data_IF_444055633336
#
_entry.id   IF_444055633336
#
_cell.length_a   1.000
_cell.length_b   1.000
_cell.length_c   1.000
_cell.angle_alpha   90.00
_cell.angle_beta   90.00
_cell.angle_gamma   90.00
#
_symmetry.space_group_name_H-M   'P 1'
#
loop_
_entity.id
_entity.type
_entity.pdbx_description
1 polymer ?
#
# COMPACT_ATOMS: atom_id res chain seq x y z
N UNK A 1 9.00 -4.70 21.37
CA UNK A 1 8.86 -5.84 20.61
C UNK A 1 9.77 -6.25 20.07
N UNK A 2 10.94 -5.72 19.24
CA UNK A 2 12.45 -6.09 19.31
C UNK A 2 12.68 -7.55 20.00
N UNK A 3 12.85 -6.27 21.40
CA UNK A 3 13.33 -7.13 22.43
C UNK A 3 12.72 -8.44 22.98
N UNK A 4 11.91 -8.33 22.66
CA UNK A 4 10.91 -9.96 23.07
C UNK A 4 10.80 -10.69 21.61
N UNK A 5 11.97 -10.66 21.05
CA UNK A 5 11.82 -11.31 19.68
C UNK A 5 10.41 -11.76 18.85
N UNK A 6 9.35 -10.29 19.16
CA UNK A 6 8.46 -10.72 18.31
C UNK A 6 9.06 -10.82 16.55
N UNK A 7 8.31 -11.50 15.86
CA UNK A 7 8.43 -11.87 14.69
C UNK A 7 8.07 -10.52 13.68
N UNK A 8 8.74 -10.30 12.74
CA UNK A 8 8.38 -9.05 12.08
C UNK A 8 9.07 -9.43 10.48
N UNK A 9 8.61 -8.95 10.00
CA UNK A 9 9.11 -8.39 8.08
C UNK A 9 9.59 -6.42 8.15
N UNK A 10 10.65 -5.98 7.07
CA UNK A 10 10.74 -5.26 6.67
C UNK A 10 10.07 -4.80 5.27
N UNK A 11 9.88 -3.44 5.87
CA UNK A 11 9.47 -2.37 4.56
C UNK A 11 8.25 -3.39 3.44
N UNK A 12 8.83 -3.69 2.16
CA UNK A 12 7.70 -4.18 1.34
C UNK A 12 8.04 -5.78 1.64
N UNK A 13 8.52 -6.24 1.80
CA UNK A 13 9.63 -7.64 2.21
C UNK A 13 8.14 -8.99 1.68
N UNK A 14 7.18 -8.74 2.67
CA UNK A 14 5.72 -8.92 2.14
C UNK A 14 5.58 -9.40 1.09
N UNK A 15 5.27 -8.54 -0.08
CA UNK A 15 5.47 -8.31 -1.27
C UNK A 15 6.33 -8.91 -2.32
N UNK A 16 7.71 -9.45 -1.64
CA UNK A 16 8.96 -10.33 -2.41
C UNK A 16 9.91 -8.99 -2.97
N UNK A 17 9.74 -7.96 -2.03
CA UNK A 17 10.25 -7.29 -2.51
C UNK A 17 11.62 -6.72 -1.41
N UNK A 18 12.76 -7.16 -1.63
CA UNK A 18 14.25 -6.91 -1.09
C UNK A 18 14.37 -5.44 -0.34
N UNK A 19 14.78 -4.80 0.79
CA UNK A 19 15.74 -3.72 0.49
C UNK A 19 14.52 -2.55 0.13
N UNK A 20 13.07 -2.32 -0.14
CA UNK A 20 12.56 -1.80 -0.05
C UNK A 20 11.74 -0.80 0.83
N UNK A 21 12.12 0.15 1.32
CA UNK A 21 11.14 1.24 2.12
C UNK A 21 10.89 2.02 2.21
N UNK A 22 9.56 2.72 3.07
CA UNK A 22 8.58 3.72 2.63
C UNK A 22 9.93 4.86 2.92
N UNK A 23 9.19 6.18 1.93
CA UNK A 23 10.52 6.73 1.91
C UNK A 23 10.31 7.60 3.22
N UNK A 24 11.46 8.32 3.77
CA UNK A 24 11.39 9.13 4.93
C UNK A 24 11.12 10.21 4.63
N UNK A 25 10.27 11.23 5.62
CA UNK A 25 9.85 12.46 5.50
C UNK A 25 10.95 13.95 6.12
N UNK A 26 11.35 14.59 5.52
CA UNK A 26 12.19 15.44 5.98
C UNK A 26 11.37 16.90 6.32
N UNK A 27 10.71 17.52 7.31
CA UNK A 27 9.40 18.49 7.21
C UNK A 27 10.70 19.66 7.79
N UNK A 28 10.60 20.94 7.17
CA UNK A 28 12.15 21.41 7.46
C UNK A 28 11.38 22.61 7.56
N UNK A 29 11.57 23.75 8.69
CA UNK A 29 11.45 25.35 8.86
C UNK A 29 12.79 26.26 8.70
N UNK A 30 11.28 27.28 7.78
CA UNK A 30 12.10 28.53 7.35
C UNK A 30 11.46 29.53 8.10
N UNK A 31 12.47 30.72 7.97
CA UNK A 31 11.77 31.86 8.99
C UNK A 31 11.87 33.68 8.01
N UNK A 32 11.07 33.98 8.09
CA UNK A 32 11.48 35.34 7.42
C UNK A 32 9.43 35.55 6.09
N UNK A 33 9.21 34.01 5.76
CA UNK A 33 8.32 33.84 5.47
C UNK A 33 6.93 35.03 5.95
N UNK A 34 6.16 35.84 4.63
CA UNK A 34 4.78 36.62 5.31
C UNK A 34 3.68 35.62 5.67
N UNK A 35 3.99 35.56 7.14
CA UNK A 35 2.27 34.49 7.38
C UNK A 35 1.37 35.10 7.06
N UNK A 36 1.30 36.61 6.88
CA UNK A 36 -0.37 37.24 6.77
C UNK A 36 -0.79 36.73 5.53
N UNK A 37 0.54 36.90 4.71
CA UNK A 37 -0.04 36.49 2.51
C UNK A 37 -0.47 35.02 2.85
N UNK A 38 0.43 34.71 3.65
CA UNK A 38 -0.16 33.14 3.49
C UNK A 38 -1.38 32.78 4.19
N UNK A 39 -1.52 33.25 5.38
CA UNK A 39 -2.82 33.00 6.22
C UNK A 39 -4.03 33.18 5.19
N UNK A 40 -4.10 34.21 4.40
CA UNK A 40 -4.59 34.73 3.29
C UNK A 40 -4.91 34.22 2.09
N UNK A 41 -3.77 33.59 1.73
CA UNK A 41 -3.75 32.74 0.76
C UNK A 41 -4.11 31.60 0.56
N UNK A 42 -4.30 30.86 2.30
CA UNK A 42 -5.04 29.71 2.18
C UNK A 42 -6.11 29.48 2.03
N UNK A 43 -7.08 30.78 1.72
CA UNK A 43 -8.10 30.63 1.59
C UNK A 43 -8.52 30.89 0.66
N UNK A 44 -7.68 30.71 -0.57
CA UNK A 44 -7.87 30.81 -1.84
C UNK A 44 -7.48 29.78 -2.36
N UNK A 45 -8.53 29.11 -3.64
CA UNK A 45 -7.90 27.57 -4.17
C UNK A 45 -6.42 28.11 -4.87
N UNK A 46 -6.67 29.36 -5.69
CA UNK A 46 -5.40 30.01 -6.24
C UNK A 46 -4.42 29.76 -6.03
N UNK A 47 -4.15 30.17 -4.43
CA UNK A 47 -2.59 30.68 -4.07
C UNK A 47 -2.04 29.11 -3.93
N UNK A 48 -2.85 27.89 -3.35
CA UNK A 48 -2.93 26.95 -2.74
C UNK A 48 -1.96 26.17 -4.36
N UNK A 49 -2.85 26.44 -5.67
CA UNK A 49 -2.40 25.74 -6.46
C UNK A 49 -1.11 26.34 -7.23
N UNK A 50 -0.96 27.50 -7.27
CA UNK A 50 -0.28 28.47 -7.60
C UNK A 50 1.65 28.06 -6.62
N UNK A 51 1.39 27.84 -5.41
CA UNK A 51 2.12 26.92 -4.14
C UNK A 51 2.75 25.37 -5.15
N UNK A 52 1.49 24.68 -5.58
CA UNK A 52 2.29 23.62 -6.14
C UNK A 52 2.58 23.51 -7.08
N UNK A 53 2.22 24.92 -8.31
CA UNK A 53 2.76 24.81 -9.54
C UNK A 53 4.09 24.98 -9.47
N UNK A 54 4.48 26.08 -8.90
CA UNK A 54 5.70 26.83 -8.25
C UNK A 54 6.49 25.57 -7.73
N UNK A 55 6.34 24.65 -6.95
CA UNK A 55 7.08 23.34 -6.28
C UNK A 55 7.00 22.05 -7.73
N UNK A 56 5.90 22.22 -8.16
CA UNK A 56 7.03 21.20 -9.50
C UNK A 56 7.43 21.52 -10.71
N UNK A 57 7.84 22.79 -10.67
CA UNK A 57 8.90 23.40 -11.23
C UNK A 57 10.30 23.46 -10.88
N UNK A 58 10.35 23.16 -9.33
CA UNK A 58 11.48 22.84 -8.95
C UNK A 58 12.42 21.40 -9.24
N UNK A 59 13.47 21.59 -9.77
CA UNK A 59 14.49 20.81 -9.94
C UNK A 59 14.98 20.18 -8.95
N UNK A 60 15.15 18.86 -8.35
CA UNK A 60 15.66 18.10 -7.52
C UNK A 60 17.35 18.05 -7.73
N UNK A 61 18.25 18.30 -6.76
CA UNK A 61 19.38 18.40 -7.02
C UNK A 61 20.13 17.22 -6.87
N UNK A 62 19.46 16.29 -5.71
CA UNK A 62 20.16 15.02 -4.89
C UNK A 62 18.97 14.13 -5.26
N UNK A 63 19.37 12.52 -6.15
CA UNK A 63 18.50 11.73 -6.84
C UNK A 63 18.11 11.32 -5.95
N UNK A 64 18.10 10.84 -4.51
CA UNK A 64 17.54 10.20 -3.46
C UNK A 64 16.45 11.14 -3.10
N UNK A 65 16.13 12.36 -3.57
CA UNK A 65 15.23 13.12 -2.53
C UNK A 65 14.21 13.27 -3.62
N UNK A 66 12.76 13.99 -3.32
CA UNK A 66 12.06 13.87 -4.23
C UNK A 66 10.58 14.85 -3.58
N UNK A 67 9.96 15.77 -3.99
CA UNK A 67 8.98 16.62 -3.07
C UNK A 67 7.75 16.03 -3.76
N UNK A 68 6.49 15.65 -2.83
CA UNK A 68 5.77 14.39 -2.97
C UNK A 68 4.64 15.66 -2.27
N UNK A 69 3.79 15.75 -2.95
CA UNK A 69 2.61 16.42 -2.44
C UNK A 69 2.94 17.64 -1.65
N UNK A 70 3.81 18.73 -1.81
CA UNK A 70 4.12 19.46 -0.99
C UNK A 70 3.16 20.22 -0.32
N UNK A 71 3.46 20.65 0.99
CA UNK A 71 2.81 21.49 1.76
C UNK A 71 3.00 22.45 2.56
N UNK A 72 2.76 23.30 3.48
CA UNK A 72 3.30 24.18 3.90
C UNK A 72 2.38 24.50 5.36
N UNK A 73 2.72 24.84 6.34
CA UNK A 73 2.10 25.04 7.88
C UNK A 73 2.97 25.97 8.48
N UNK A 74 1.72 27.49 8.73
CA UNK A 74 2.13 28.24 9.44
C UNK A 74 2.85 28.22 11.03
N UNK A 75 3.36 28.22 11.58
CA UNK A 75 4.56 27.00 12.59
C UNK A 75 4.10 28.75 14.02
N UNK A 76 4.43 29.87 13.86
CA UNK A 76 3.73 31.31 14.32
C UNK A 76 4.65 32.56 12.91
N UNK A 77 4.31 33.60 13.54
CA UNK A 77 4.17 35.04 13.06
C UNK A 77 5.77 34.66 12.28
N UNK A 78 6.15 34.59 12.21
CA UNK A 78 7.63 34.10 11.37
C UNK A 78 8.09 32.94 11.30
N UNK A 79 7.46 32.04 10.81
CA UNK A 79 7.79 30.40 10.43
C UNK A 79 7.02 29.81 10.65
N UNK A 80 7.57 29.02 9.32
CA UNK A 80 6.48 28.51 8.21
C UNK A 80 7.58 27.07 8.20
N UNK A 81 6.76 25.87 8.55
CA UNK A 81 7.06 24.20 8.48
C UNK A 81 7.12 24.11 6.78
N UNK A 82 7.50 23.51 6.24
CA UNK A 82 7.81 23.05 4.70
C UNK A 82 7.78 21.37 5.02
N UNK A 83 6.55 20.71 4.39
CA UNK A 83 6.58 19.60 4.13
C UNK A 83 6.35 18.33 2.83
N UNK A 84 6.73 17.75 2.71
CA UNK A 84 6.40 16.78 1.37
C UNK A 84 7.92 16.37 0.94
N UNK A 85 8.96 16.77 1.22
CA UNK A 85 10.48 16.84 1.27
C UNK A 85 10.67 15.23 1.64
N UNK A 86 10.70 14.36 0.90
CA UNK A 86 11.40 12.86 1.37
C UNK A 86 12.49 12.34 0.53
N UNK A 87 13.38 11.02 1.13
CA UNK A 87 14.54 10.68 0.97
C UNK A 87 13.82 8.94 0.95
N UNK A 88 14.52 8.88 -0.09
CA UNK A 88 14.14 7.48 -0.59
C UNK A 88 14.62 6.37 -0.59
N UNK A 89 14.84 5.13 -0.29
CA UNK A 89 15.80 4.10 -0.29
C UNK A 89 16.87 3.92 0.96
N UNK A 90 16.36 4.38 2.00
CA UNK A 90 17.40 4.70 3.59
C UNK A 90 16.78 3.52 4.15
N UNK A 91 18.10 2.94 4.65
CA UNK A 91 18.14 1.66 5.94
C UNK A 91 17.77 2.40 7.29
N UNK A 92 17.02 2.24 8.15
CA UNK A 92 17.06 3.10 9.43
C UNK A 92 17.45 2.71 10.31
N UNK A 93 18.06 1.09 10.16
CA UNK A 93 18.93 0.50 11.07
C UNK A 93 20.35 0.59 10.94
N UNK A 94 20.83 1.15 9.91
CA UNK A 94 22.30 1.96 9.03
C UNK A 94 22.20 3.16 9.54
N UNK A 95 23.06 3.59 10.47
CA UNK A 95 23.32 4.88 10.99
C UNK A 95 23.95 5.85 9.90
N UNK A 96 24.67 5.03 9.61
CA UNK A 96 25.61 6.04 8.44
C UNK A 96 24.75 6.48 7.64
N UNK A 97 23.73 5.53 7.21
CA UNK A 97 23.14 5.29 5.55
C UNK A 97 22.26 6.73 6.18
N UNK A 98 21.72 6.78 7.40
CA UNK A 98 20.75 7.66 7.79
C UNK A 98 20.99 8.71 8.36
N UNK A 99 22.21 9.21 8.25
CA UNK A 99 23.24 10.19 8.75
C UNK A 99 23.45 11.12 7.27
N UNK A 100 23.93 10.29 6.50
CA UNK A 100 23.76 10.85 4.89
C UNK A 100 22.31 11.02 4.47
N UNK A 101 21.66 10.14 4.54
CA UNK A 101 20.37 10.67 4.69
C UNK A 101 20.00 12.17 4.70
N UNK A 102 20.03 12.40 6.08
CA UNK A 102 20.15 14.01 6.79
C UNK A 102 20.46 14.43 6.53
N UNK A 103 21.65 14.75 5.59
CA UNK A 103 22.88 15.49 5.48
C UNK A 103 22.00 16.15 3.90
N UNK A 104 22.00 14.99 2.87
CA UNK A 104 20.95 15.19 1.64
C UNK A 104 19.81 15.57 1.56
N UNK A 105 18.65 15.28 2.59
CA UNK A 105 18.19 16.05 2.76
C UNK A 105 18.12 17.64 3.25
N UNK A 106 18.97 17.83 4.16
CA UNK A 106 19.07 19.25 4.58
C UNK A 106 19.39 20.32 3.08
N UNK A 107 20.51 19.40 2.63
CA UNK A 107 21.20 20.50 1.33
C UNK A 107 20.05 20.55 0.54
N UNK A 108 19.56 19.89 0.32
CA UNK A 108 18.32 20.00 -0.55
C UNK A 108 16.83 21.01 -0.19
N UNK A 109 16.96 20.71 1.02
CA UNK A 109 15.35 22.07 1.91
C UNK A 109 16.58 23.40 1.84
N UNK A 110 18.02 23.56 1.96
CA UNK A 110 18.33 24.80 1.64
C UNK A 110 17.97 25.24 0.37
N UNK A 111 18.09 24.18 -0.73
CA UNK A 111 18.03 24.77 -2.10
C UNK A 111 16.66 25.04 -2.34
N UNK A 112 16.01 24.10 -1.81
CA UNK A 112 14.90 24.51 -1.88
C UNK A 112 14.21 26.02 -1.18
N UNK A 113 14.35 26.14 -0.13
CA UNK A 113 14.41 27.39 0.39
C UNK A 113 14.63 28.34 -0.47
N UNK A 114 15.72 28.53 -1.10
CA UNK A 114 16.38 29.49 -2.01
C UNK A 114 15.64 29.38 -3.43
N UNK A 115 14.98 28.72 -3.45
CA UNK A 115 14.02 28.11 -5.26
C UNK A 115 12.57 29.46 -4.72
N UNK A 116 12.32 28.97 -3.36
CA UNK A 116 10.86 29.63 -2.81
C UNK A 116 11.19 30.91 -2.88
N UNK A 117 12.44 31.25 -2.05
CA UNK A 117 12.74 32.70 -1.79
C UNK A 117 12.70 33.65 -3.27
N UNK A 118 12.86 32.81 -4.39
CA UNK A 118 13.54 33.73 -5.74
C UNK A 118 11.74 33.64 -6.52
N UNK A 119 10.87 32.56 -6.10
CA UNK A 119 9.29 32.47 -6.94
C UNK A 119 8.62 32.93 -6.47
N UNK A 120 8.51 32.86 -4.88
CA UNK A 120 6.90 33.30 -4.53
C UNK A 120 7.24 34.28 -3.34
N UNK A 121 6.14 35.56 -3.72
CA UNK A 121 6.55 36.83 -3.03
C UNK A 121 5.84 36.63 -1.82
N UNK A 122 5.29 35.94 -1.21
CA UNK A 122 5.32 35.51 0.24
C UNK A 122 6.48 34.86 1.17
N UNK A 123 7.77 34.25 -0.01
CA UNK A 123 8.74 34.05 0.49
C UNK A 123 10.28 34.77 0.76
N UNK A 124 9.84 35.34 -0.20
CA UNK A 124 11.25 36.63 -0.47
C UNK A 124 12.24 37.03 0.06
N UNK A 125 11.63 37.08 1.67
CA UNK A 125 12.71 37.07 2.51
C UNK A 125 13.20 35.77 3.50
N UNK A 126 12.26 35.06 3.15
CA UNK A 126 13.12 33.58 3.63
C UNK A 126 14.12 32.91 3.83
N UNK A 127 14.61 32.36 4.82
CA UNK A 127 16.11 31.94 4.85
C UNK A 127 15.75 30.78 5.96
N UNK A 128 16.53 29.39 5.46
CA UNK A 128 16.73 28.33 5.71
C UNK A 128 16.50 28.37 7.45
N UNK A 129 15.78 27.79 8.84
CA UNK A 129 15.75 27.81 9.96
C UNK A 129 16.35 26.55 10.46
N UNK A 130 15.82 25.11 10.39
CA UNK A 130 16.13 23.86 10.81
C UNK A 130 15.96 22.98 10.13
N UNK A 131 16.24 21.70 10.08
CA UNK A 131 15.37 20.47 10.31
C UNK A 131 14.96 20.02 11.19
N UNK A 132 14.05 18.89 10.75
CA UNK A 132 14.18 18.25 11.88
C UNK A 132 14.75 17.37 13.06
N UNK A 133 14.38 17.45 14.37
CA UNK A 133 15.19 16.38 14.90
C UNK A 133 15.63 15.21 14.73
N UNK A 134 14.70 15.10 14.12
CA UNK A 134 15.19 13.56 13.48
C UNK A 134 13.55 13.48 12.07
N UNK A 135 14.05 12.17 11.15
CA UNK A 135 13.06 12.20 10.22
C UNK A 135 12.32 11.65 10.57
N UNK A 136 10.51 11.97 9.89
CA UNK A 136 9.51 11.02 10.49
C UNK A 136 9.46 9.61 9.24
N UNK A 137 9.82 8.67 10.24
CA UNK A 137 9.82 7.12 9.47
C UNK A 137 8.02 6.70 9.45
N UNK A 138 7.64 6.96 8.51
CA UNK A 138 6.13 6.36 8.33
C UNK A 138 5.88 4.87 8.53
N UNK A 139 7.29 3.76 8.16
CA UNK A 139 6.50 2.47 8.38
C UNK A 139 8.17 2.09 8.31
N UNK A 140 8.31 0.62 8.75
CA UNK A 140 9.62 0.00 8.54
C UNK A 140 9.59 -1.53 8.98
N UNK A 141 9.10 -1.54 10.14
CA UNK A 141 9.00 -3.32 10.96
C UNK A 141 7.71 -3.06 11.17
N UNK A 142 7.25 -4.42 10.13
CA UNK A 142 6.11 -4.89 10.73
C UNK A 142 5.59 -5.98 11.23
N UNK A 143 5.32 -6.40 12.69
CA UNK A 143 5.50 -7.33 13.31
C UNK A 143 4.36 -8.04 13.35
N UNK A 144 4.35 -9.34 13.49
CA UNK A 144 3.44 -10.23 13.96
C UNK A 144 2.40 -9.82 15.13
N UNK A 145 1.18 -9.74 14.17
CA UNK A 145 -0.16 -9.60 15.22
C UNK A 145 -0.55 -11.63 15.35
N UNK A 146 -1.67 -11.41 15.95
CA UNK A 146 -1.98 -13.16 16.03
C UNK A 146 -3.45 -13.05 14.90
N UNK A 147 -3.65 -11.65 14.30
CA UNK A 147 -3.82 -11.66 12.77
C UNK A 147 -3.26 -10.86 12.14
N UNK A 148 -3.16 -10.97 10.95
CA UNK A 148 -2.41 -10.03 10.15
C UNK A 148 -3.45 -9.51 8.85
N UNK A 149 -4.05 -8.18 9.42
CA UNK A 149 -4.77 -7.48 8.35
C UNK A 149 -4.40 -7.46 6.96
N UNK A 150 -4.82 -7.74 6.11
CA UNK A 150 -4.63 -8.40 4.76
C UNK A 150 -5.39 -7.16 3.76
N UNK A 151 -4.52 -7.17 2.23
CA UNK A 151 -5.70 -6.17 1.42
C UNK A 151 -6.80 -6.82 0.85
N UNK A 152 -7.21 -7.84 0.75
CA UNK A 152 -8.23 -8.97 0.38
C UNK A 152 -9.07 -8.35 1.41
N UNK A 153 -9.06 -9.05 2.86
CA UNK A 153 -10.16 -8.39 4.19
C UNK A 153 -10.55 -6.83 3.47
N UNK A 154 -9.86 -5.74 3.15
CA UNK A 154 -10.33 -4.44 2.75
C UNK A 154 -11.09 -4.52 1.59
N UNK A 155 -10.37 -5.34 0.68
CA UNK A 155 -11.33 -5.14 -0.75
C UNK A 155 -12.99 -6.16 -0.01
N UNK A 156 -12.69 -6.92 0.31
CA UNK A 156 -14.06 -7.88 0.93
C UNK A 156 -15.01 -6.71 2.01
N UNK A 157 -14.48 -5.66 2.53
CA UNK A 157 -15.09 -5.21 3.46
C UNK A 157 -15.15 -5.53 4.88
N UNK A 158 -14.59 -6.44 5.03
CA UNK A 158 -14.44 -7.51 6.03
C UNK A 158 -15.09 -6.85 7.47
N UNK A 159 -16.07 -7.19 8.21
CA UNK A 159 -16.65 -7.22 9.58
C UNK A 159 -16.03 -8.03 10.28
N UNK A 160 -14.72 -7.86 11.34
CA UNK A 160 -14.36 -8.79 12.13
C UNK A 160 -15.31 -8.84 13.72
N UNK A 161 -15.53 -9.63 14.22
CA UNK A 161 -15.98 -10.19 15.42
C UNK A 161 -15.58 -9.24 16.74
N UNK A 162 -13.61 -9.50 16.64
CA UNK A 162 -13.02 -8.47 17.17
C UNK A 162 -12.73 -7.15 16.97
N UNK A 163 -13.48 -6.98 16.50
CA UNK A 163 -13.83 -5.24 16.04
C UNK A 163 -12.72 -4.48 16.93
N UNK A 164 -12.36 -3.72 16.84
CA UNK A 164 -11.75 -2.32 17.51
C UNK A 164 -11.65 -0.97 17.23
N UNK A 165 -11.83 -0.99 15.63
CA UNK A 165 -11.73 0.37 15.14
C UNK A 165 -12.84 0.26 13.43
N UNK A 166 -13.16 1.06 12.71
CA UNK A 166 -13.67 1.06 11.54
C UNK A 166 -12.58 2.36 10.75
N UNK A 167 -12.81 1.23 9.20
CA UNK A 167 -11.52 2.62 8.22
C UNK A 167 -12.28 2.52 7.25
N UNK A 168 -12.19 3.54 6.13
CA UNK A 168 -13.01 3.79 4.71
C UNK A 168 -12.21 3.59 3.92
N UNK A 169 -10.74 4.24 4.36
CA UNK A 169 -9.55 4.93 3.28
C UNK A 169 -8.96 3.78 1.98
N UNK A 170 -8.91 4.39 0.99
CA UNK A 170 -8.47 3.85 0.02
C UNK A 170 -7.02 2.77 0.34
N UNK A 171 -6.67 1.84 -0.49
CA UNK A 171 -5.48 1.26 -0.14
C UNK A 171 -4.31 1.79 -1.45
N UNK A 172 -4.10 2.94 -1.14
CA UNK A 172 -2.44 3.61 -2.15
C UNK A 172 -1.24 3.10 -1.82
N UNK A 173 -1.07 2.69 -3.03
CA UNK A 173 0.47 2.25 -3.42
C UNK A 173 0.98 3.38 -3.85
N UNK A 174 0.83 4.62 -3.79
CA UNK A 174 1.90 5.34 -4.67
C UNK A 174 3.45 5.81 -3.75
N UNK A 175 3.08 5.33 -2.73
CA UNK A 175 4.41 5.65 -1.88
C UNK A 175 5.98 4.38 -2.89
N UNK A 176 5.18 3.21 -2.88
CA UNK A 176 5.85 2.23 -3.64
C UNK A 176 5.98 2.36 -5.05
N UNK A 177 5.76 3.25 -5.57
CA UNK A 177 6.11 4.05 -6.56
C UNK A 177 7.61 5.16 -6.77
N UNK A 178 8.20 4.30 -7.79
CA UNK A 178 9.52 5.43 -7.90
C UNK A 178 9.32 6.66 -8.62
N UNK A 179 7.76 7.19 -8.94
CA UNK A 179 7.70 8.35 -9.57
C UNK A 179 6.04 8.84 -9.28
N UNK A 180 5.97 8.66 -7.90
CA UNK A 180 4.89 9.24 -7.22
C UNK A 180 3.61 9.10 -7.80
N UNK A 181 3.04 8.45 -9.09
CA UNK A 181 1.99 8.50 -9.78
C UNK A 181 1.20 7.96 -8.40
N UNK A 182 -0.20 8.73 -8.68
CA UNK A 182 -1.56 8.00 -7.94
C UNK A 182 -1.57 6.73 -8.03
N UNK A 183 -1.33 5.63 -7.55
CA UNK A 183 -1.76 4.17 -7.63
C UNK A 183 -2.34 3.60 -6.33
N UNK A 184 -4.24 3.83 -6.91
CA UNK A 184 -5.13 3.26 -6.03
C UNK A 184 -5.60 1.83 -6.58
N UNK A 185 -4.87 1.01 -5.24
CA UNK A 185 -5.20 -0.42 -5.29
C UNK A 185 -6.62 -0.55 -5.51
N UNK A 186 -7.48 -0.56 -4.33
CA UNK A 186 -9.04 -0.48 -4.34
C UNK A 186 -9.40 0.97 -3.34
N UNK A 187 -10.48 0.63 -3.13
CA UNK A 187 -10.94 1.43 -2.10
C UNK A 187 -12.41 1.00 -1.41
N UNK A 188 -12.30 0.81 -0.10
CA UNK A 188 -13.44 0.06 0.52
C UNK A 188 -14.63 0.70 0.52
N UNK A 189 -15.69 0.24 0.92
CA UNK A 189 -16.74 1.04 1.42
C UNK A 189 -16.22 1.57 3.11
N UNK A 190 -16.51 0.29 3.78
CA UNK A 190 -16.01 0.53 5.15
C UNK A 190 -15.47 -1.15 5.63
N UNK A 191 -14.53 -1.15 6.14
CA UNK A 191 -13.90 -2.13 6.96
C UNK A 191 -13.38 -2.15 8.12
N UNK A 192 -13.58 -3.29 9.14
CA UNK A 192 -13.29 -2.93 10.42
C UNK A 192 -11.77 -3.52 10.98
N UNK A 193 -10.85 -2.87 11.71
CA UNK A 193 -9.47 -3.30 11.95
C UNK A 193 -10.14 -4.04 13.55
N UNK A 194 -9.21 -5.76 13.70
CA UNK A 194 -9.35 -7.04 14.22
C UNK A 194 -8.36 -6.25 15.22
N UNK A 195 -8.87 -6.62 16.98
CA UNK A 195 -8.06 -6.62 18.35
C UNK A 195 -6.80 -7.79 17.51
N UNK A 196 -6.85 -8.34 16.47
CA UNK A 196 -5.94 -9.72 16.49
C UNK A 196 -4.71 -8.57 15.87
N UNK A 197 -4.94 -8.21 15.16
CA UNK A 197 -3.93 -7.22 14.51
C UNK A 197 -3.14 -6.46 15.42
N UNK A 198 -3.81 -6.01 16.93
CA UNK A 198 -3.14 -5.47 17.87
C UNK A 198 -2.60 -6.27 18.79
N UNK A 199 -2.49 -7.65 19.02
CA UNK A 199 -1.95 -8.66 19.96
C UNK A 199 -0.95 -9.00 18.85
N UNK A 200 0.41 -8.92 19.87
CA UNK A 200 1.44 -9.46 19.37
C UNK A 200 1.42 -10.96 19.48
N UNK A 201 1.94 -11.36 18.47
CA UNK A 201 1.86 -13.08 18.59
C UNK A 201 2.35 -14.06 19.24
N UNK A 202 3.54 -13.48 20.14
CA UNK A 202 4.29 -14.14 21.06
C UNK A 202 4.36 -13.67 22.58
N UNK A 203 3.16 -12.01 22.42
CA UNK A 203 2.92 -11.61 23.83
C UNK A 203 1.19 -11.66 24.29
N UNK A 204 0.71 -11.71 25.55
CA UNK A 204 0.01 -12.09 25.74
C UNK A 204 -1.14 -10.37 26.33
N UNK A 205 0.16 -9.53 26.81
CA UNK A 205 -0.25 -8.49 27.41
C UNK A 205 0.15 -7.36 27.23
N UNK A 206 0.29 -7.03 25.59
CA UNK A 206 0.95 -5.99 24.99
C UNK A 206 0.01 -5.90 23.66
N UNK A 207 0.06 -4.14 23.56
CA UNK A 207 -0.80 -4.20 22.35
C UNK A 207 -0.14 -3.15 21.44
N UNK A 208 0.29 -3.15 20.08
CA UNK A 208 1.26 -2.55 19.50
C UNK A 208 -0.28 -1.90 18.25
N UNK A 209 0.57 -1.02 18.00
CA UNK A 209 -0.38 0.30 17.35
C UNK A 209 0.07 1.31 16.19
N UNK A 210 -0.43 1.75 15.44
CA UNK A 210 0.12 2.41 14.35
C UNK A 210 1.04 1.42 13.30
N UNK A 211 2.28 2.15 12.98
CA UNK A 211 2.93 1.50 12.04
C UNK A 211 3.77 0.36 12.66
N UNK A 212 2.97 -0.62 13.89
CA UNK A 212 3.79 -1.32 14.58
C UNK A 212 2.47 -2.70 14.46
N UNK A 213 1.59 -2.14 14.26
CA UNK A 213 0.20 -2.96 14.38
C UNK A 213 0.20 -4.00 13.08
N UNK A 214 0.06 -5.08 13.35
CA UNK A 214 0.23 -6.45 12.31
C UNK A 214 -0.64 -6.29 10.85
N UNK A 215 -0.43 -5.58 10.21
CA UNK A 215 -1.13 -5.57 8.79
C UNK A 215 0.04 -5.31 7.76
N UNK A 216 -0.57 -5.78 6.54
CA UNK A 216 0.50 -6.11 5.33
C UNK A 216 1.26 -4.47 5.01
N UNK A 217 1.90 -4.90 4.17
CA UNK A 217 2.77 -3.24 4.02
C UNK A 217 1.48 -2.34 3.15
N UNK A 218 0.80 -2.94 2.20
CA UNK A 218 -0.05 -2.31 1.17
C UNK A 218 -1.51 -2.21 2.11
N UNK A 219 -1.77 -3.09 3.11
CA UNK A 219 -2.88 -2.93 3.80
C UNK A 219 -2.93 -1.46 4.70
N UNK A 220 -1.49 -1.61 5.24
CA UNK A 220 -0.99 -0.41 6.08
C UNK A 220 -1.13 0.98 5.21
N UNK A 221 -1.28 0.84 4.19
CA UNK A 221 -1.56 2.48 3.57
C UNK A 221 -2.75 3.06 4.02
N UNK A 222 -4.07 2.12 4.07
CA UNK A 222 -4.98 2.47 4.12
C UNK A 222 -5.41 2.45 5.69
N UNK A 223 -5.42 1.36 6.78
CA UNK A 223 -5.18 1.41 8.43
C UNK A 223 -4.31 2.08 8.78
N UNK A 224 -3.30 2.72 8.48
CA UNK A 224 -2.29 3.26 9.12
C UNK A 224 -2.60 4.96 8.92
N UNK A 225 -4.03 5.33 8.59
CA UNK A 225 -4.11 6.89 8.16
C UNK A 225 -4.62 7.45 9.87
N UNK A 226 -4.13 8.76 9.64
CA UNK A 226 -3.69 9.56 10.91
C UNK A 226 -5.52 8.96 11.51
N UNK A 227 -6.80 9.53 11.15
CA UNK A 227 -7.82 9.21 11.60
C UNK A 227 -8.16 7.86 12.26
N UNK A 228 -7.87 6.63 11.61
CA UNK A 228 -7.85 5.26 11.88
C UNK A 228 -6.73 5.47 13.09
N UNK A 229 -5.77 5.61 12.94
CA UNK A 229 -4.80 5.65 14.29
C UNK A 229 -5.31 5.80 15.61
N UNK A 230 -5.63 7.32 15.56
CA UNK A 230 -6.77 8.20 16.67
C UNK A 230 -7.48 7.46 17.50
N UNK A 231 -8.61 6.45 16.47
CA UNK A 231 -9.36 5.78 16.87
C UNK A 231 -9.21 4.33 17.68
N UNK A 232 -8.06 3.47 16.72
CA UNK A 232 -7.33 2.45 17.72
C UNK A 232 -6.90 2.79 18.56
N UNK A 233 -5.95 4.07 18.85
CA UNK A 233 -5.06 4.44 20.15
C UNK A 233 -6.06 4.77 21.01
N UNK A 234 -7.60 5.00 20.75
CA UNK A 234 -8.33 5.68 21.52
C UNK A 234 -9.15 3.65 22.23
N UNK A 235 -9.72 3.22 21.45
CA UNK A 235 -10.34 1.69 21.34
C UNK A 235 -8.68 0.68 22.47
N UNK A 236 -7.76 0.87 21.99
CA UNK A 236 -6.56 0.22 22.83
C UNK A 236 -6.37 0.42 24.08
N UNK A 237 -6.76 2.12 24.46
CA UNK A 237 -6.32 2.04 25.75
C UNK A 237 -8.10 1.97 27.03
N UNK A 238 -9.15 1.66 26.14
CA UNK A 238 -10.09 0.62 26.56
C UNK A 238 -9.87 -0.76 26.39
N UNK A 239 -9.78 -1.25 25.53
CA UNK A 239 -9.26 -2.60 25.94
C UNK A 239 -7.88 -3.13 26.96
N UNK A 240 -7.05 -1.97 27.48
CA UNK A 240 -6.33 -1.85 28.21
C UNK A 240 -6.85 -1.78 29.73
N UNK A 241 -7.71 -0.90 29.35
CA UNK A 241 -8.85 -0.65 31.01
C UNK A 241 -9.71 -2.16 31.30
N UNK A 242 -10.35 -2.33 30.08
CA UNK A 242 -11.44 -3.94 30.07
C UNK A 242 -10.59 -5.11 30.50
N UNK A 243 -9.23 -5.22 30.01
CA UNK A 243 -8.42 -5.55 30.33
C UNK A 243 -8.25 -6.04 31.78
N UNK A 244 -7.71 -4.82 32.42
CA UNK A 244 -7.18 -5.19 33.39
C UNK A 244 -8.85 -5.47 34.58
N UNK A 245 -9.90 -4.58 34.49
CA UNK A 245 -11.06 -4.86 34.92
C UNK A 245 -11.22 -6.69 34.93
N UNK A 246 -11.10 -6.65 34.23
CA UNK A 246 -11.42 -8.16 33.64
C UNK A 246 -10.50 -9.21 34.29
N UNK A 247 -9.23 -8.58 34.67
CA UNK A 247 -8.16 -9.44 34.89
C UNK A 247 -8.30 -10.63 33.76
N UNK A 248 -8.17 -10.14 32.98
CA UNK A 248 -7.64 -11.36 31.44
C UNK A 248 -6.76 -10.14 30.35
N UNK A 249 -6.10 -10.74 29.72
CA UNK A 249 -4.64 -9.83 28.65
C UNK A 249 -6.01 -9.64 27.69
N UNK A 250 -4.97 -9.02 26.82
CA UNK A 250 -6.07 -8.68 25.16
C UNK A 250 -6.12 -10.17 24.78
N UNK A 251 -5.14 -11.10 24.65
CA UNK A 251 -4.66 -12.18 24.19
C UNK A 251 -5.88 -13.30 24.76
N UNK A 252 -6.20 -13.27 25.98
CA UNK A 252 -6.99 -14.15 26.66
C UNK A 252 -8.31 -13.71 25.92
N UNK A 253 -8.36 -12.47 26.01
CA UNK A 253 -10.01 -11.52 25.16
C UNK A 253 -10.46 -12.50 23.61
N UNK A 254 -9.31 -12.48 22.62
CA UNK A 254 -9.69 -13.05 21.46
C UNK A 254 -9.85 -14.80 21.72
N UNK A 255 -9.51 -15.49 22.82
CA UNK A 255 -9.06 -17.00 23.34
C UNK A 255 -10.60 -17.67 24.14
N UNK A 256 -11.23 -16.20 24.42
CA UNK A 256 -12.62 -16.57 25.56
C UNK A 256 -13.87 -16.51 24.47
N UNK A 257 -13.78 -16.47 23.45
CA UNK A 257 -15.03 -16.44 22.50
C UNK A 257 -16.03 -15.54 22.41
N UNK A 258 -17.51 -15.61 21.71
CA UNK A 258 -18.08 -14.82 20.99
C UNK A 258 -18.28 -13.40 22.28
N UNK A 259 -18.49 -13.92 23.46
CA UNK A 259 -19.74 -13.39 24.49
C UNK A 259 -18.73 -12.86 25.09
N UNK A 260 -17.36 -12.91 25.41
CA UNK A 260 -16.26 -11.96 25.72
C UNK A 260 -16.05 -10.36 24.82
N UNK A 261 -15.50 -11.32 23.75
CA UNK A 261 -15.81 -9.73 22.31
C UNK A 261 -17.38 -9.38 21.98
N UNK A 262 -18.23 -9.68 21.93
CA UNK A 262 -19.68 -8.82 22.30
C UNK A 262 -19.36 -8.01 23.64
N UNK A 263 -19.10 -8.25 25.07
CA UNK A 263 -19.02 -7.90 26.29
C UNK A 263 -17.84 -6.56 25.73
N UNK A 264 -16.61 -6.89 25.31
CA UNK A 264 -15.87 -5.84 25.09
C UNK A 264 -16.27 -4.96 23.83
N UNK A 265 -16.62 -5.29 22.73
CA UNK A 265 -17.36 -4.56 21.70
C UNK A 265 -18.26 -3.76 22.39
N UNK A 266 -19.02 -3.78 23.44
CA UNK A 266 -20.29 -2.76 24.30
C UNK A 266 -19.12 -2.30 25.20
N UNK A 267 -18.48 -2.17 26.12
CA UNK A 267 -17.41 -1.85 26.91
C UNK A 267 -16.50 -0.40 26.06
N UNK A 268 -15.95 -0.72 24.54
CA UNK A 268 -15.67 -0.17 23.88
C UNK A 268 -16.27 1.28 23.19
N UNK A 269 -17.75 0.82 22.87
CA UNK A 269 -18.67 1.73 22.26
C UNK A 269 -19.03 2.50 23.43
N UNK A 270 -19.46 2.53 24.40
CA UNK A 270 -19.36 3.28 25.55
C UNK A 270 -18.85 4.31 26.04
N UNK A 271 -17.14 3.68 25.57
CA UNK A 271 -15.97 4.65 26.10
C UNK A 271 -16.33 5.58 24.80
N UNK A 272 -16.86 5.56 24.00
CA UNK A 272 -17.01 6.65 22.63
C UNK A 272 -16.46 6.37 21.22
N UNK A 273 -15.85 5.04 21.37
CA UNK A 273 -15.38 4.74 20.23
C UNK A 273 -16.88 3.91 19.40
N UNK A 274 -17.14 4.36 18.09
CA UNK A 274 -18.04 3.89 17.46
C UNK A 274 -18.13 2.67 16.49
N UNK A 275 -18.57 1.18 16.66
CA UNK A 275 -18.47 -0.01 16.07
C UNK A 275 -19.23 -0.31 15.85
N UNK A 276 -20.55 0.70 14.90
CA UNK A 276 -21.05 -0.20 13.78
C UNK A 276 -21.13 -1.12 13.54
N UNK A 277 -22.92 -2.01 13.51
CA UNK A 277 -22.83 -3.24 12.45
C UNK A 277 -22.70 -2.99 11.50
N UNK A 278 -22.43 -3.67 10.30
CA UNK A 278 -22.16 -3.40 8.97
C UNK A 278 -24.02 -3.90 8.68
N UNK A 279 -24.02 -5.01 8.90
CA UNK A 279 -25.68 -5.63 8.30
C UNK A 279 -27.31 -4.32 8.83
N UNK A 280 -26.66 -4.08 10.38
CA UNK A 280 -27.80 -3.59 10.82
C UNK A 280 -27.79 -1.35 10.44
N UNK A 281 -26.22 -1.37 10.78
CA UNK A 281 -26.26 0.31 10.73
C UNK A 281 -25.08 0.45 9.89
N UNK A 282 -24.44 -0.05 8.76
CA UNK A 282 -23.34 0.56 7.29
C UNK A 282 -24.41 -0.36 6.15
N UNK A 283 -24.91 0.45 5.58
CA UNK A 283 -25.21 0.37 4.30
C UNK A 283 -24.51 -0.05 3.39
N UNK A 284 -23.60 -1.22 2.96
CA UNK A 284 -22.60 -1.62 1.18
C UNK A 284 -23.33 -1.97 0.58
N UNK A 285 -23.38 -0.83 -0.16
CA UNK A 285 -24.16 -1.48 -1.50
C UNK A 285 -24.32 -2.62 -1.96
N UNK A 286 -25.54 -3.22 -2.02
CA UNK A 286 -25.15 -4.57 -3.16
C UNK A 286 -25.23 -4.43 -4.55
N UNK A 287 -23.74 -4.61 -5.05
CA UNK A 287 -23.98 -4.65 -6.17
C UNK A 287 -24.54 -6.38 -6.78
N UNK A 288 -25.03 -6.13 -8.37
CA UNK A 288 -25.93 -6.67 -9.04
C UNK A 288 -25.09 -8.29 -9.28
N UNK A 289 -23.83 -8.19 -9.07
CA UNK A 289 -22.74 -9.43 -9.01
C UNK A 289 -21.82 -8.57 -8.64
N UNK A 290 -21.62 -9.70 -6.88
CA UNK A 290 -20.63 -9.46 -5.95
C UNK A 290 -19.34 -9.98 -6.76
N UNK A 291 -18.28 -9.06 -6.62
CA UNK A 291 -16.97 -9.44 -7.48
C UNK A 291 -16.48 -10.73 -6.68
N UNK A 292 -16.73 -11.43 -5.58
CA UNK A 292 -16.57 -12.31 -4.64
C UNK A 292 -17.37 -13.94 -5.43
N UNK A 293 -18.09 -13.58 -6.05
CA UNK A 293 -19.15 -14.35 -6.74
C UNK A 293 -18.56 -15.11 -8.34
N UNK A 294 -17.63 -13.78 -8.79
CA UNK A 294 -16.78 -14.00 -10.16
C UNK A 294 -16.00 -14.99 -9.95
N UNK A 295 -15.83 -15.49 -10.96
CA UNK A 295 -15.24 -16.85 -11.13
C UNK A 295 -13.36 -16.90 -11.25
N UNK A 296 -13.24 -15.80 -11.75
CA UNK A 296 -11.90 -14.80 -11.67
C UNK A 296 -11.03 -14.47 -10.13
N UNK A 297 -12.55 -14.54 -9.31
CA UNK A 297 -12.21 -13.85 -8.43
C UNK A 297 -10.82 -14.27 -7.12
N UNK A 298 -10.49 -15.27 -7.30
CA UNK A 298 -9.33 -16.29 -6.18
C UNK A 298 -7.95 -15.29 -6.76
N UNK A 299 -7.88 -15.25 -8.37
CA UNK A 299 -7.24 -14.69 -9.03
C UNK A 299 -6.76 -13.20 -8.54
N UNK A 300 -7.88 -12.27 -9.22
CA UNK A 300 -7.71 -10.51 -8.47
C UNK A 300 -7.43 -10.94 -7.03
N UNK A 301 -7.96 -11.70 -6.69
CA UNK A 301 -7.54 -11.41 -4.94
C UNK A 301 -5.64 -11.67 -4.27
N UNK A 302 -5.45 -12.43 -5.11
CA UNK A 302 -4.06 -12.88 -4.98
C UNK A 302 -3.00 -11.94 -5.56
N UNK A 303 -3.68 -11.30 -6.92
CA UNK A 303 -2.57 -9.70 -7.87
C UNK A 303 -3.00 -8.41 -6.84
N UNK A 304 -4.24 -9.02 -6.27
CA UNK A 304 -4.32 -7.38 -5.56
C UNK A 304 -3.81 -7.13 -4.23
N UNK A 305 -3.43 -8.22 -3.74
CA UNK A 305 -2.82 -8.56 -2.35
C UNK A 305 -1.14 -8.25 -2.62
N UNK A 306 -0.66 -8.64 -3.86
CA UNK A 306 0.80 -7.69 -4.33
C UNK A 306 0.94 -6.74 -4.63
N UNK A 307 -0.21 -5.93 -4.72
CA UNK A 307 -0.69 -4.62 -5.71
C UNK A 307 -0.09 -4.78 -7.42
N UNK A 308 -0.63 -5.82 -7.73
CA UNK A 308 -0.05 -6.03 -9.04
C UNK A 308 -0.99 -5.74 -10.36
N UNK A 309 -2.53 -5.61 -9.51
CA UNK A 309 -3.83 -5.05 -10.24
C UNK A 309 -4.03 -4.10 -10.11
N UNK A 310 -4.94 -3.00 -10.27
CA UNK A 310 -5.34 -1.93 -9.84
C UNK A 310 -7.18 -1.71 -9.99
N UNK A 311 -8.19 -1.87 -9.05
CA UNK A 311 -9.63 -1.32 -9.72
C UNK A 311 -9.71 0.30 -9.43
N UNK A 312 -8.98 0.42 -8.59
CA UNK A 312 -8.33 2.35 -8.95
C UNK A 312 -10.02 2.55 -7.58
N UNK A 313 -10.36 3.78 -7.91
CA UNK A 313 -11.55 4.41 -6.99
C UNK A 313 -12.76 3.58 -7.04
N UNK A 314 -13.27 2.71 -8.10
CA UNK A 314 -14.51 2.42 -8.34
C UNK A 314 -14.35 1.09 -7.99
N UNK A 315 -13.00 0.11 -7.59
CA UNK A 315 -12.80 -1.36 -7.71
C UNK A 315 -12.97 -1.80 -8.98
N UNK A 316 -13.39 -1.14 -10.28
CA UNK A 316 -13.31 -1.67 -11.64
C UNK A 316 -11.69 -2.38 -11.90
N UNK A 317 -11.96 -3.77 -12.24
CA UNK A 317 -10.69 -4.52 -12.59
C UNK A 317 -10.30 -4.53 -14.10
N UNK A 318 -11.76 -4.15 -14.76
CA UNK A 318 -11.76 -4.14 -16.43
C UNK A 318 -11.68 -5.77 -17.10
N UNK A 319 -12.48 -6.62 -16.23
CA UNK A 319 -12.53 -7.90 -16.27
C UNK A 319 -13.04 -8.62 -17.52
N UNK A 320 -13.56 -7.92 -18.52
CA UNK A 320 -14.29 -8.17 -19.84
C UNK A 320 -13.47 -7.12 -20.84
N UNK A 321 -12.54 -6.36 -20.41
CA UNK A 321 -11.20 -5.57 -21.16
C UNK A 321 -10.86 -6.69 -22.34
N UNK A 322 -10.14 -6.80 -23.75
CA UNK A 322 -9.36 -7.35 -24.36
C UNK A 322 -7.94 -7.18 -23.74
N UNK A 323 -7.35 -7.61 -23.96
CA UNK A 323 -5.68 -7.51 -23.26
C UNK A 323 -5.10 -7.29 -24.27
N UNK A 324 -3.34 -6.38 -24.09
CA UNK A 324 -2.31 -6.87 -25.65
C UNK A 324 -1.09 -7.63 -24.37
N UNK A 325 -0.62 -7.73 -25.61
CA UNK A 325 0.38 -8.93 -25.53
C UNK A 325 1.56 -8.17 -24.33
N UNK A 326 1.54 -6.88 -24.17
CA UNK A 326 2.37 -6.17 -22.85
C UNK A 326 1.91 -5.79 -21.57
N UNK A 327 0.64 -5.86 -21.16
CA UNK A 327 0.08 -6.25 -20.34
C UNK A 327 0.26 -7.69 -19.72
N UNK A 328 0.34 -8.67 -19.96
CA UNK A 328 0.55 -10.18 -20.08
C UNK A 328 1.70 -9.91 -19.53
N UNK A 329 2.51 -9.27 -20.81
CA UNK A 329 3.68 -9.94 -20.57
C UNK A 329 4.66 -8.65 -19.15
N UNK A 330 4.02 -8.03 -19.12
CA UNK A 330 4.28 -7.10 -17.54
C UNK A 330 3.86 -7.55 -16.74
N UNK A 331 2.65 -7.86 -16.70
CA UNK A 331 1.70 -8.73 -15.50
C UNK A 331 2.61 -10.24 -14.88
N UNK A 332 3.04 -11.24 -15.75
CA UNK A 332 3.51 -11.96 -15.14
C UNK A 332 5.12 -11.39 -15.00
N UNK A 333 5.63 -11.02 -15.63
CA UNK A 333 7.39 -10.14 -14.80
C UNK A 333 6.90 -9.75 -13.61
N UNK A 334 6.05 -8.62 -13.53
CA UNK A 334 5.64 -8.60 -12.03
C UNK A 334 5.60 -9.37 -11.17
N UNK A 335 4.30 -10.22 -11.47
CA UNK A 335 4.25 -11.75 -10.92
C UNK A 335 5.44 -12.14 -10.12
N UNK A 336 6.20 -12.60 -11.07
CA UNK A 336 7.24 -13.42 -11.08
C UNK A 336 8.51 -13.03 -9.79
N UNK A 337 8.45 -11.60 -10.48
CA UNK A 337 9.29 -10.97 -9.36
C UNK A 337 8.78 -10.95 -7.84
N UNK A 338 7.38 -10.41 -7.76
CA UNK A 338 6.74 -10.37 -6.33
C UNK A 338 6.21 -11.73 -5.63
N UNK A 339 6.08 -12.72 -6.45
CA UNK A 339 5.21 -13.83 -5.88
C UNK A 339 6.23 -15.18 -6.10
N UNK A 340 7.09 -15.50 -6.80
CA UNK A 340 8.19 -16.09 -6.75
C UNK A 340 9.30 -15.38 -7.34
N UNK A 341 9.98 -14.58 -6.46
CA UNK A 341 11.38 -14.44 -6.99
C UNK A 341 12.25 -14.99 -7.20
N UNK A 342 12.96 -15.73 -6.58
CA UNK A 342 13.52 -17.02 -6.91
C UNK A 342 13.63 -17.52 -8.83
N UNK A 343 12.60 -17.51 -8.61
CA UNK A 343 11.83 -17.85 -10.73
C UNK A 343 12.12 -16.80 -11.65
N UNK A 344 12.49 -15.67 -11.11
CA UNK A 344 12.42 -14.47 -11.34
C UNK A 344 14.13 -14.34 -12.05
N UNK A 345 14.18 -13.96 -13.38
CA UNK A 345 15.87 -13.43 -13.53
C UNK A 345 15.85 -12.66 -15.08
N UNK A 346 17.49 -12.13 -15.32
CA UNK A 346 17.33 -11.37 -16.84
C UNK A 346 16.94 -12.33 -17.78
N UNK A 347 17.26 -13.55 -17.95
CA UNK A 347 16.47 -14.72 -18.94
C UNK A 347 14.77 -14.73 -19.01
N UNK A 348 13.87 -14.48 -18.11
CA UNK A 348 12.28 -13.92 -18.16
C UNK A 348 12.61 -13.08 -18.82
N UNK A 349 13.32 -12.13 -18.30
CA UNK A 349 13.21 -10.41 -19.11
C UNK A 349 13.10 -10.69 -20.49
N UNK A 350 14.47 -11.15 -20.88
CA UNK A 350 15.00 -11.03 -22.57
C UNK A 350 13.84 -12.11 -23.15
N UNK A 351 13.53 -13.07 -22.19
CA UNK A 351 12.49 -14.22 -22.88
C UNK A 351 11.05 -13.60 -23.57
N UNK A 352 10.64 -12.31 -22.79
CA UNK A 352 9.20 -11.68 -22.54
C UNK A 352 9.29 -10.54 -23.91
N UNK A 353 10.47 -9.51 -23.75
CA UNK A 353 10.61 -8.75 -24.61
C UNK A 353 10.08 -8.09 -26.02
N UNK A 354 10.34 -9.58 -26.70
CA UNK A 354 9.51 -9.65 -28.12
C UNK A 354 7.72 -9.54 -27.71
N UNK A 355 7.05 -9.59 -26.75
CA UNK A 355 5.71 -9.13 -26.44
C UNK A 355 5.55 -7.96 -25.86
N UNK A 356 6.84 -7.24 -25.22
CA UNK A 356 6.56 -6.01 -25.01
C UNK A 356 6.05 -4.77 -26.11
N UNK A 357 4.41 -5.04 -26.96
CA UNK A 357 4.14 -4.67 -27.57
C UNK A 357 2.59 -4.86 -27.51
N UNK A 358 2.01 -3.37 -28.15
CA UNK A 358 0.77 -2.78 -27.59
C UNK A 358 -0.05 -3.80 -29.02
N UNK A 359 0.23 -5.27 -29.37
CA UNK A 359 -0.52 -5.89 -30.39
C UNK A 359 -1.66 -6.86 -29.36
N UNK A 360 -2.58 -7.33 -30.29
CA UNK A 360 -3.81 -8.25 -29.46
C UNK A 360 -3.05 -8.85 -28.83
N UNK A 361 -3.73 -9.47 -27.31
CA UNK A 361 -3.20 -10.83 -26.95
C UNK A 361 -4.07 -12.06 -27.56
N UNK A 362 -3.94 -13.34 -28.53
CA UNK A 362 -4.78 -14.18 -28.91
C UNK A 362 -4.09 -15.41 -27.75
N UNK A 363 -4.82 -16.42 -28.34
CA UNK A 363 -4.70 -18.11 -26.94
C UNK A 363 -3.63 -18.13 -27.07
N UNK A 364 -2.93 -18.23 -28.20
CA UNK A 364 -1.92 -19.10 -28.51
C UNK A 364 -0.34 -17.62 -28.23
N UNK A 365 -0.58 -16.97 -28.68
CA UNK A 365 0.49 -15.59 -28.06
C UNK A 365 0.39 -15.64 -26.29
N UNK A 366 -1.08 -15.82 -25.79
CA UNK A 366 -0.96 -16.17 -24.32
C UNK A 366 -0.01 -16.86 -23.53
N UNK A 367 -0.31 -18.33 -24.45
CA UNK A 367 0.56 -19.29 -23.80
C UNK A 367 1.84 -19.54 -24.50
N UNK A 368 2.28 -18.54 -25.35
CA UNK A 368 3.72 -18.23 -25.58
C UNK A 368 4.59 -17.39 -24.47
N UNK A 369 3.80 -16.94 -24.18
CA UNK A 369 4.35 -16.01 -23.18
C UNK A 369 4.36 -16.74 -21.62
N UNK A 370 3.62 -17.50 -21.38
CA UNK A 370 3.56 -18.40 -20.32
C UNK A 370 4.66 -19.53 -20.53
N UNK A 371 4.71 -19.70 -21.41
CA UNK A 371 5.98 -21.18 -21.99
C UNK A 371 7.32 -20.24 -21.69
N UNK A 372 7.47 -18.94 -22.32
CA UNK A 372 8.52 -18.20 -22.63
C UNK A 372 8.87 -18.21 -21.18
N UNK A 373 8.16 -17.48 -20.16
CA UNK A 373 8.36 -16.98 -18.90
C UNK A 373 9.12 -18.33 -18.04
N UNK A 374 8.29 -19.13 -18.55
CA UNK A 374 8.73 -20.44 -17.42
C UNK A 374 9.91 -21.63 -18.45
N UNK A 375 10.25 -20.61 -18.78
CA UNK A 375 11.74 -21.17 -19.88
C UNK A 375 11.30 -22.87 -20.39
N UNK A 376 10.27 -23.23 -21.20
CA UNK A 376 9.07 -24.76 -21.41
C UNK A 376 9.63 -24.39 -22.32
N UNK A 377 10.81 -25.20 -23.59
CA UNK A 377 10.40 -25.50 -24.93
C UNK A 377 9.31 -26.13 -25.40
N UNK A 378 8.83 -24.92 -26.63
CA UNK A 378 7.53 -25.68 -27.69
C UNK A 378 8.20 -25.42 -28.88
N UNK A 379 6.87 -26.06 -30.22
CA UNK A 379 7.87 -25.64 -31.82
C UNK A 379 6.51 -24.33 -31.72
N UNK A 380 6.73 -23.73 -32.87
CA UNK A 380 5.83 -23.01 -33.50
C UNK A 380 4.45 -23.10 -34.08
N UNK A 381 3.38 -22.29 -33.38
CA UNK A 381 2.17 -22.63 -33.64
C UNK A 381 1.84 -23.82 -32.76
N UNK A 382 2.18 -24.11 -31.76
CA UNK A 382 1.96 -25.46 -30.81
C UNK A 382 2.18 -25.30 -29.45
N UNK A 383 1.78 -23.71 -29.13
CA UNK A 383 2.36 -23.49 -27.13
C UNK A 383 0.83 -23.37 -26.87
N UNK A 384 -0.08 -23.23 -26.99
CA UNK A 384 -1.38 -23.54 -26.23
C UNK A 384 -1.42 -25.11 -26.11
N UNK A 385 -1.54 -26.10 -27.31
CA UNK A 385 -1.00 -27.25 -27.02
C UNK A 385 -0.11 -28.11 -25.98
N UNK A 386 1.01 -27.18 -25.90
CA UNK A 386 2.04 -27.53 -25.16
C UNK A 386 1.35 -27.36 -23.50
N UNK A 387 0.95 -25.63 -23.71
CA UNK A 387 0.29 -25.36 -22.03
C UNK A 387 -0.89 -26.10 -21.47
N UNK A 388 -1.63 -26.82 -22.32
CA UNK A 388 -2.45 -27.57 -22.02
C UNK A 388 -2.39 -28.99 -21.67
N UNK A 389 -1.03 -29.48 -22.39
CA UNK A 389 -0.70 -31.05 -21.97
C UNK A 389 0.12 -31.03 -21.04
N UNK A 390 0.80 -29.67 -20.70
CA UNK A 390 1.73 -29.85 -19.36
C UNK A 390 0.57 -30.00 -17.86
N UNK A 391 -0.49 -29.25 -17.94
CA UNK A 391 -1.25 -29.19 -16.52
C UNK A 391 -0.61 -27.83 -16.08
N UNK A 392 0.10 -27.14 -16.05
CA UNK A 392 0.73 -26.29 -15.62
C UNK A 392 -0.32 -25.07 -15.18
N UNK A 393 -1.45 -24.85 -16.47
CA UNK A 393 -2.96 -24.22 -15.58
C UNK A 393 -3.99 -25.32 -15.97
N UNK A 394 -4.50 -24.98 -14.88
CA UNK A 394 -5.81 -25.73 -14.72
C UNK A 394 -6.97 -25.89 -15.97
N UNK A 395 -7.18 -27.09 -16.14
CA UNK A 395 -8.40 -26.88 -17.65
C UNK A 395 -9.18 -25.64 -17.62
N UNK A 396 -10.38 -25.38 -16.43
CA UNK A 396 -11.15 -24.32 -16.33
C UNK A 396 -10.66 -23.09 -16.77
N UNK A 397 -9.75 -22.65 -16.89
CA UNK A 397 -8.73 -21.44 -17.02
C UNK A 397 -8.28 -21.69 -18.60
N UNK A 398 -7.45 -23.37 -19.01
CA UNK A 398 -7.38 -22.91 -20.33
C UNK A 398 -8.48 -23.11 -21.14
N UNK A 399 -9.73 -23.58 -20.96
CA UNK A 399 -10.91 -24.01 -21.93
C UNK A 399 -11.33 -22.56 -22.20
N UNK A 400 -11.07 -21.55 -21.30
CA UNK A 400 -11.21 -20.26 -21.95
C UNK A 400 -10.51 -19.71 -22.60
N UNK A 401 -9.52 -20.16 -23.48
CA UNK A 401 -9.03 -19.89 -24.27
C UNK A 401 -8.95 -20.69 -25.29
N UNK A 402 -10.52 -21.35 -25.48
CA UNK A 402 -10.56 -21.96 -26.87
C UNK A 402 -11.93 -21.55 -27.74
N UNK A 403 -12.03 -20.03 -26.88
CA UNK A 403 -13.11 -19.55 -27.49
C UNK A 403 -13.02 -18.16 -28.75
N UNK A 404 -11.83 -18.28 -28.99
CA UNK A 404 -11.54 -16.94 -30.36
C UNK A 404 -10.41 -16.64 -30.23
N UNK A 405 -10.34 -15.08 -31.10
CA UNK A 405 -8.97 -14.66 -30.70
C UNK A 405 -8.80 -13.51 -30.19
N UNK A 406 -9.33 -13.80 -28.92
CA UNK A 406 -9.86 -12.55 -27.66
C UNK A 406 -9.41 -13.58 -26.62
N UNK A 407 -8.24 -12.92 -25.79
CA UNK A 407 -8.00 -12.88 -24.22
C UNK A 407 -8.46 -11.95 -23.65
N UNK A 408 -9.46 -12.03 -22.58
CA UNK A 408 -9.62 -11.25 -22.04
C UNK A 408 -8.67 -10.56 -20.32
N UNK A 409 -9.06 -9.57 -19.38
CA UNK A 409 -7.85 -9.47 -18.47
C UNK A 409 -8.54 -10.82 -17.15
N UNK A 410 -9.48 -10.94 -17.19
CA UNK A 410 -9.84 -11.74 -16.09
C UNK A 410 -8.82 -13.21 -16.62
N UNK A 411 -8.83 -13.90 -17.62
CA UNK A 411 -8.35 -14.89 -18.34
C UNK A 411 -7.11 -14.64 -18.18
N UNK A 412 -6.15 -13.63 -18.59
CA UNK A 412 -4.86 -13.21 -18.42
C UNK A 412 -4.24 -13.14 -16.85
N UNK A 413 -5.51 -12.71 -15.44
CA UNK A 413 -5.16 -13.05 -14.26
C UNK A 413 -4.98 -14.04 -13.78
N UNK A 414 -5.86 -14.73 -14.11
CA UNK A 414 -6.22 -16.72 -13.98
C UNK A 414 -4.85 -17.03 -14.36
N UNK A 415 -4.57 -17.03 -15.66
CA UNK A 415 -3.09 -17.77 -16.35
C UNK A 415 -2.03 -17.13 -16.07
N UNK A 416 -2.05 -15.64 -15.47
CA UNK A 416 -0.48 -15.29 -14.47
C UNK A 416 -0.79 -15.66 -13.39
N UNK A 417 -1.42 -15.96 -12.41
CA UNK A 417 -1.41 -16.53 -11.38
C UNK A 417 -0.92 -18.10 -11.22
N UNK A 418 -1.52 -18.67 -12.23
CA UNK A 418 -1.61 -20.26 -11.85
C UNK A 418 -0.26 -20.57 -13.12
N UNK A 419 0.75 -20.26 -13.79
CA UNK A 419 1.58 -20.05 -13.75
C UNK A 419 2.80 -19.95 -13.02
N UNK A 420 2.54 -18.59 -12.28
CA UNK A 420 3.47 -18.17 -11.08
C UNK A 420 3.18 -19.19 -9.64
N UNK A 421 2.45 -19.86 -9.52
CA UNK A 421 2.02 -20.74 -8.33
C UNK A 421 2.16 -21.85 -9.49
N UNK A 422 2.79 -22.58 -10.25
CA UNK A 422 3.26 -23.64 -10.60
C UNK A 422 5.09 -23.52 -10.07
N UNK A 423 5.79 -22.77 -10.37
CA UNK A 423 7.21 -22.60 -10.09
C UNK A 423 7.32 -21.98 -8.63
N UNK A 424 6.52 -21.80 -7.67
CA UNK A 424 6.18 -21.66 -6.11
C UNK A 424 6.33 -22.78 -5.63
#
# INVERSE_FOLDING_TARGET
LALCNTPYFKGSEDLGIQNFYAPLEFNFRVTGADAEALKKGRKTTNFIDEFKLVLLAYKKFNPRTKLVSPSFIIYDDNDVVISGLQVFNVDVEDEEDLKSAYKEAEEEARLLTAFLKNTLVSFKDCTYKAGPESFFIPEYRHYEGRYRLTVTDILENRDFKDKVGLCSQEVDASKFTNDNTKYIVIKPHVYSIPLGSLVPINLDNVLMLGAKAGFTSLASTSAGSIPTRITIGEAAGLVSAYSTIRAISPAGILSAGDNELKALKKYISRGGVELADFSEDILIPETEEKLTDYWAYPYIRDLVEYGLISGGEENDFKLNYEASQDVMAVLIKNAMLKMAPDSYGASVNQALKPYENKEKLTDEKAAEIILNALSIPYNEGSALQVLKNKGIVPSQVTDRLSSGDKVTLDVVYALVVEAVRSIR
#
